data_IF_369372739391
#
_entry.id   IF_369372739391
#
_cell.length_a   1.000
_cell.length_b   1.000
_cell.length_c   1.000
_cell.angle_alpha   90.00
_cell.angle_beta   90.00
_cell.angle_gamma   90.00
#
_symmetry.space_group_name_H-M   'P 1'
#
loop_
_entity.id
_entity.type
_entity.pdbx_description
1 polymer ?
#
# COMPACT_ATOMS: atom_id res chain seq x y z
N UNK A 1 -19.09 31.89 -22.27
CA UNK A 1 -18.82 31.93 -20.84
C UNK A 1 -19.21 30.97 -19.84
N UNK A 2 -20.36 30.37 -20.17
CA UNK A 2 -20.94 28.96 -19.01
C UNK A 2 -19.74 27.68 -19.59
N UNK A 3 -19.33 27.10 -20.60
CA UNK A 3 -18.40 25.91 -21.18
C UNK A 3 -16.88 26.41 -20.20
N UNK A 4 -16.07 27.47 -20.34
CA UNK A 4 -15.13 27.74 -19.86
C UNK A 4 -15.01 27.83 -18.18
N UNK A 5 -16.09 28.08 -17.15
CA UNK A 5 -16.48 27.98 -16.33
C UNK A 5 -16.59 26.70 -15.91
N UNK A 6 -17.58 25.84 -16.42
CA UNK A 6 -17.08 24.29 -16.29
C UNK A 6 -16.22 24.02 -16.28
N UNK A 7 -15.07 23.84 -17.30
CA UNK A 7 -13.74 23.50 -17.54
C UNK A 7 -12.84 24.16 -16.35
N UNK A 8 -13.17 25.22 -16.01
CA UNK A 8 -12.40 25.68 -14.45
C UNK A 8 -12.53 24.75 -13.24
N UNK A 9 -14.19 24.31 -13.29
CA UNK A 9 -14.47 24.03 -12.13
C UNK A 9 -13.51 22.25 -12.35
N UNK A 10 -14.01 21.52 -13.22
CA UNK A 10 -13.68 20.28 -13.51
C UNK A 10 -11.94 20.54 -13.17
N UNK A 11 -11.20 21.40 -13.16
CA UNK A 11 -9.33 21.35 -12.98
C UNK A 11 -9.51 21.19 -11.66
N UNK A 12 -10.19 22.06 -11.13
CA UNK A 12 -10.07 22.48 -9.70
C UNK A 12 -10.26 21.02 -8.79
N UNK A 13 -11.94 20.87 -9.40
CA UNK A 13 -12.04 19.13 -8.97
C UNK A 13 -10.65 18.20 -8.86
N UNK A 14 -10.10 18.25 -9.65
CA UNK A 14 -9.26 16.97 -10.23
C UNK A 14 -7.90 17.35 -9.29
N UNK A 15 -7.69 18.80 -8.83
CA UNK A 15 -6.86 18.97 -8.13
C UNK A 15 -6.50 18.94 -7.06
N UNK A 16 -5.83 17.34 -6.15
CA UNK A 16 -5.78 16.96 -5.41
C UNK A 16 -6.32 15.06 -5.10
N UNK A 17 -6.95 14.69 -6.15
CA UNK A 17 -7.75 13.31 -6.23
C UNK A 17 -6.71 12.07 -5.38
N UNK A 18 -5.09 12.53 -5.90
CA UNK A 18 -4.16 11.54 -5.43
C UNK A 18 -3.68 12.15 -4.15
N UNK A 19 -3.75 12.92 -3.91
CA UNK A 19 -3.01 13.27 -2.45
C UNK A 19 -4.44 12.58 -0.93
N UNK A 20 -5.45 12.09 -1.47
CA UNK A 20 -6.45 11.68 -0.29
C UNK A 20 -6.28 13.20 1.17
N UNK A 21 -7.30 12.80 2.31
CA UNK A 21 -7.56 13.14 3.30
C UNK A 21 -6.44 12.72 3.88
N UNK A 22 -6.36 11.52 4.10
CA UNK A 22 -5.27 11.03 5.28
C UNK A 22 -4.07 11.19 4.58
N UNK A 23 -3.14 11.30 5.66
CA UNK A 23 -1.80 12.27 4.89
C UNK A 23 -0.66 10.73 5.34
N UNK A 24 -1.40 9.97 5.66
CA UNK A 24 -0.87 8.80 5.83
C UNK A 24 -0.58 8.08 4.44
N UNK A 25 -1.46 8.45 3.28
CA UNK A 25 -1.72 7.77 2.06
C UNK A 25 -0.52 8.89 0.84
N UNK A 26 -0.14 10.14 1.66
CA UNK A 26 0.99 10.61 1.27
C UNK A 26 1.86 9.77 0.78
N UNK A 27 2.97 9.30 -0.69
CA UNK A 27 4.12 8.53 -0.15
C UNK A 27 5.16 9.79 -1.04
N UNK A 28 5.36 10.92 0.36
CA UNK A 28 6.58 11.97 -0.08
C UNK A 28 7.83 11.10 -0.94
N UNK A 29 8.68 12.08 -0.53
CA UNK A 29 10.18 12.32 -1.18
C UNK A 29 11.13 11.18 -0.27
N UNK A 30 10.23 10.31 0.26
CA UNK A 30 11.53 9.50 1.37
C UNK A 30 11.58 8.22 0.33
N UNK A 31 12.51 7.41 0.82
CA UNK A 31 12.75 5.88 -0.06
C UNK A 31 11.70 5.22 -0.51
N UNK A 32 10.76 5.21 0.40
CA UNK A 32 9.81 5.06 -0.16
C UNK A 32 8.76 4.96 -1.29
N UNK A 33 8.23 6.23 -1.14
CA UNK A 33 7.80 7.12 -2.59
C UNK A 33 8.47 7.10 -3.95
N UNK A 34 10.09 7.28 -3.75
CA UNK A 34 10.52 7.07 -4.67
C UNK A 34 10.83 5.91 -5.39
N UNK A 35 10.69 4.78 -4.41
CA UNK A 35 10.55 3.43 -4.63
C UNK A 35 9.41 3.26 -5.84
N UNK A 36 8.04 3.81 -5.25
CA UNK A 36 7.06 3.77 -5.68
C UNK A 36 6.60 4.31 -6.86
N UNK A 37 7.66 5.43 -6.95
CA UNK A 37 6.83 6.18 -8.35
C UNK A 37 8.02 5.31 -9.67
N UNK A 38 9.46 5.16 -8.94
CA UNK A 38 9.95 4.05 -10.21
C UNK A 38 9.05 2.83 -10.58
N UNK A 39 8.74 2.38 -9.98
CA UNK A 39 7.93 1.17 -10.11
C UNK A 39 6.72 1.50 -11.01
N UNK A 40 6.17 2.88 -10.72
CA UNK A 40 4.75 2.79 -11.42
C UNK A 40 5.24 3.50 -13.09
N UNK A 41 6.27 4.02 -13.17
CA UNK A 41 6.82 4.47 -14.41
C UNK A 41 7.22 3.35 -15.28
N UNK A 42 7.89 1.88 -14.80
CA UNK A 42 8.29 1.10 -14.90
C UNK A 42 7.12 0.19 -15.28
N UNK A 43 5.57 0.29 -14.66
CA UNK A 43 4.78 -1.34 -14.68
C UNK A 43 4.13 -0.39 -15.90
N UNK A 44 4.35 0.83 -16.12
CA UNK A 44 3.57 2.06 -17.56
C UNK A 44 4.44 2.12 -18.70
N UNK A 45 5.76 1.93 -18.50
CA UNK A 45 6.79 1.65 -20.01
C UNK A 45 6.91 0.40 -20.19
N UNK A 46 6.81 -0.60 -19.39
CA UNK A 46 6.92 -2.31 -19.77
C UNK A 46 8.77 -1.86 -19.57
N UNK A 47 9.17 -1.21 -19.19
CA UNK A 47 11.28 -1.47 -18.74
C UNK A 47 11.18 -2.34 -17.88
N UNK A 48 12.32 -2.65 -17.49
CA UNK A 48 13.04 -3.42 -16.33
C UNK A 48 13.14 -2.58 -14.97
N UNK A 49 12.72 -2.52 -14.00
CA UNK A 49 13.08 -2.06 -13.15
C UNK A 49 13.71 -2.58 -11.94
N UNK A 50 15.00 -2.09 -11.84
CA UNK A 50 16.44 -2.50 -11.66
C UNK A 50 16.58 -2.39 -9.83
N UNK A 51 15.11 -2.15 -9.35
CA UNK A 51 15.06 -2.06 -7.88
C UNK A 51 14.37 -3.39 -7.16
N UNK A 52 15.11 -4.38 -6.65
CA UNK A 52 14.40 -5.12 -5.74
C UNK A 52 13.71 -4.30 -4.56
N UNK A 53 12.34 -4.83 -4.12
CA UNK A 53 11.77 -4.20 -3.29
C UNK A 53 13.00 -4.84 -1.91
N UNK A 54 13.19 -3.95 -1.20
CA UNK A 54 14.15 -4.44 0.41
C UNK A 54 13.05 -4.81 1.31
N UNK A 55 12.64 -6.05 1.25
CA UNK A 55 11.60 -6.95 1.88
C UNK A 55 12.46 -6.88 3.25
N UNK A 56 12.53 -6.00 4.27
CA UNK A 56 13.24 -6.72 5.55
C UNK A 56 12.66 -7.68 6.17
N UNK A 57 13.49 -8.80 5.85
CA UNK A 57 12.63 -9.87 6.60
C UNK A 57 12.36 -9.78 7.86
N UNK A 58 10.95 -10.78 8.40
CA UNK A 58 10.98 -10.77 9.82
C UNK A 58 11.90 -10.70 10.55
N UNK A 59 12.82 -11.44 10.70
CA UNK A 59 14.03 -11.90 11.34
C UNK A 59 14.87 -10.48 11.74
N UNK A 60 14.36 -9.41 10.52
CA UNK A 60 15.60 -8.60 10.69
C UNK A 60 15.23 -7.24 11.61
N UNK A 61 13.45 -7.50 11.61
CA UNK A 61 12.61 -6.38 12.79
C UNK A 61 13.16 -5.55 14.25
N UNK A 62 13.41 -5.14 14.53
CA UNK A 62 13.87 -4.81 15.49
C UNK A 62 13.18 -4.93 16.68
N UNK A 63 13.35 -5.59 17.86
CA UNK A 63 12.98 -6.17 19.01
C UNK A 63 12.10 -5.33 19.67
N UNK A 64 10.90 -5.36 20.40
CA UNK A 64 10.60 -3.84 21.11
C UNK A 64 10.99 -3.50 22.15
N UNK A 65 12.02 -3.90 22.94
CA UNK A 65 12.87 -3.47 23.70
C UNK A 65 13.95 -2.38 22.57
N UNK A 66 14.64 -2.75 21.76
CA UNK A 66 15.45 -1.69 20.77
C UNK A 66 14.40 -0.92 20.33
N UNK A 67 13.12 -1.27 20.26
CA UNK A 67 12.27 0.23 19.36
C UNK A 67 11.82 1.10 20.78
N UNK A 68 11.81 1.05 21.88
CA UNK A 68 11.37 1.35 23.18
C UNK A 68 12.58 2.21 23.80
N UNK A 69 13.98 1.03 23.43
CA UNK A 69 14.87 1.94 24.01
C UNK A 69 15.50 1.27 25.50
N UNK A 70 14.20 0.62 26.03
CA UNK A 70 13.77 0.21 27.50
C UNK A 70 13.78 -1.03 27.59
N UNK A 71 14.47 -1.87 28.67
CA UNK A 71 14.22 -3.30 28.45
C UNK A 71 13.72 -3.58 30.68
N UNK A 72 13.05 -3.56 31.12
CA UNK A 72 11.72 -4.24 30.65
C UNK A 72 11.01 -3.35 29.38
N UNK A 73 10.34 -3.82 28.53
CA UNK A 73 9.10 -2.63 27.75
C UNK A 73 8.14 -2.69 28.72
N UNK A 74 7.45 -0.96 29.02
CA UNK A 74 6.57 -0.97 29.78
C UNK A 74 4.97 -1.71 29.25
N UNK A 75 3.83 -2.17 29.87
CA UNK A 75 2.81 -2.69 29.30
C UNK A 75 2.22 -0.96 28.52
N UNK A 76 1.44 -1.03 27.14
CA UNK A 76 0.45 -0.20 26.73
C UNK A 76 -0.34 0.49 27.26
N UNK A 77 -0.77 1.34 27.57
CA UNK A 77 -2.03 1.79 28.01
C UNK A 77 -3.25 1.17 27.74
N UNK A 78 -3.10 0.02 26.20
CA UNK A 78 -4.03 -0.43 25.92
C UNK A 78 -4.24 -1.45 27.09
N UNK A 79 -2.75 -2.03 27.82
CA UNK A 79 -3.06 -3.46 28.27
C UNK A 79 -3.95 -3.28 29.20
N UNK A 80 -5.18 -4.31 29.14
CA UNK A 80 -6.26 -5.00 30.43
C UNK A 80 -7.03 -3.91 29.68
N UNK A 81 -7.73 -3.26 28.38
CA UNK A 81 -8.87 -2.98 27.89
C UNK A 81 -9.53 -4.29 27.38
N UNK A 82 -10.52 -4.56 28.12
CA UNK A 82 -11.68 -6.05 27.29
C UNK A 82 -12.18 -5.08 26.18
N UNK A 83 -11.65 -5.74 25.18
CA UNK A 83 -12.54 -5.88 24.04
C UNK A 83 -13.96 -6.16 24.15
N UNK A 84 -14.76 -5.05 24.07
CA UNK A 84 -16.44 -5.57 23.99
C UNK A 84 -16.17 -5.89 22.10
N UNK A 85 -16.81 -7.10 22.32
CA UNK A 85 -17.50 -7.18 20.86
C UNK A 85 -18.52 -6.47 20.45
N UNK A 86 -17.97 -5.26 19.08
CA UNK A 86 -19.63 -5.17 18.93
C UNK A 86 -19.98 -5.75 17.89
N UNK A 87 -21.51 -6.20 18.49
CA UNK A 87 -22.04 -7.07 17.73
C UNK A 87 -22.06 -6.52 16.43
N UNK A 88 -21.44 -7.39 15.27
CA UNK A 88 -21.84 -6.79 14.20
C UNK A 88 -23.23 -7.32 13.95
N UNK A 89 -23.83 -6.40 13.46
CA UNK A 89 -25.05 -6.66 12.56
C UNK A 89 -24.74 -7.03 11.17
N UNK A 90 -25.17 -8.56 11.55
CA UNK A 90 -24.65 -8.81 9.83
C UNK A 90 -24.84 -8.54 8.40
N UNK A 91 -24.73 -7.61 7.97
CA UNK A 91 -24.86 -6.90 6.86
C UNK A 91 -24.09 -8.10 5.89
N UNK A 92 -25.33 -8.99 5.54
CA UNK A 92 -24.76 -9.91 4.47
C UNK A 92 -24.06 -8.96 3.20
N UNK A 93 -22.85 -9.04 2.61
CA UNK A 93 -22.10 -8.58 1.45
C UNK A 93 -22.95 -8.69 0.72
N UNK A 94 -23.32 -7.76 -0.14
CA UNK A 94 -23.60 -8.30 -1.78
C UNK A 94 -22.67 -9.38 -2.20
N UNK A 95 -23.51 -10.37 -2.77
CA UNK A 95 -22.71 -11.49 -3.75
C UNK A 95 -22.26 -10.95 -4.93
N UNK A 96 -21.22 -11.13 -4.56
CA UNK A 96 -19.93 -10.66 -5.86
C UNK A 96 -19.94 -12.14 -6.43
N UNK A 97 -20.37 -11.73 -8.02
CA UNK A 97 -20.48 -13.04 -8.92
C UNK A 97 -18.46 -13.15 -8.62
N UNK A 98 -18.91 -14.79 -8.54
CA UNK A 98 -17.75 -16.15 -8.97
C UNK A 98 -16.60 -15.19 -9.87
N UNK A 99 -15.69 -14.49 -9.35
CA UNK A 99 -14.40 -14.53 -10.70
C UNK A 99 -13.96 -15.64 -11.48
N UNK A 100 -14.63 -16.06 -12.68
CA UNK A 100 -13.95 -17.48 -13.45
C UNK A 100 -12.45 -17.50 -12.93
N UNK A 101 -12.12 -18.98 -12.78
CA UNK A 101 -10.38 -19.02 -12.63
C UNK A 101 -9.77 -18.62 -13.81
N UNK A 102 -8.96 -17.46 -13.69
CA UNK A 102 -8.24 -17.07 -15.33
C UNK A 102 -7.26 -18.34 -15.45
N UNK A 103 -7.10 -18.96 -16.35
CA UNK A 103 -6.20 -19.82 -17.22
C UNK A 103 -5.09 -19.64 -16.44
N UNK A 104 -4.54 -20.14 -15.53
CA UNK A 104 -2.68 -20.35 -15.49
C UNK A 104 -1.69 -20.16 -16.68
N UNK A 105 -1.48 -18.78 -17.11
CA UNK A 105 -0.57 -19.13 -17.77
C UNK A 105 1.10 -19.89 -17.71
N UNK A 106 1.42 -20.46 -18.39
CA UNK A 106 2.61 -21.03 -17.98
C UNK A 106 3.85 -20.01 -17.17
N UNK A 107 4.41 -19.90 -16.89
CA UNK A 107 5.32 -18.99 -16.06
C UNK A 107 6.35 -19.52 -17.06
N UNK A 108 7.03 -19.10 -18.18
CA UNK A 108 8.33 -19.46 -18.78
C UNK A 108 9.30 -18.97 -17.52
N UNK A 109 9.94 -19.97 -17.22
CA UNK A 109 11.00 -19.69 -16.64
C UNK A 109 12.44 -19.45 -17.63
N UNK A 110 13.04 -18.65 -17.23
CA UNK A 110 13.88 -18.27 -17.85
C UNK A 110 15.53 -18.57 -17.44
N UNK A 111 16.19 -19.12 -18.43
CA UNK A 111 17.22 -19.94 -17.54
C UNK A 111 18.44 -19.29 -17.02
N UNK A 112 18.89 -19.37 -15.57
CA UNK A 112 19.97 -18.27 -15.05
C UNK A 112 21.27 -19.00 -15.82
N UNK A 113 21.92 -18.00 -16.44
CA UNK A 113 23.27 -18.21 -17.16
C UNK A 113 24.12 -17.66 -15.53
N UNK A 114 24.88 -18.95 -15.54
CA UNK A 114 25.80 -18.64 -14.20
C UNK A 114 27.16 -17.97 -14.64
N UNK A 115 27.97 -17.54 -13.68
CA UNK A 115 29.28 -16.91 -15.02
C UNK A 115 30.16 -17.84 -15.34
#
# INVERSE_FOLDING_TARGET
>A
MRRALVMVVLALAGCGEHRGWNPNYGFGDGPYGQYKTAREVTLMTGETSQQGIPIALPVLSPTPARITGRDPVLPPPTAGIRNVPVAASAQTPPSLPALRPALAMPVAIAPVATP
#
